data_IF_453282262318
#
_entry.id   IF_453282262318
#
_cell.length_a   1.000
_cell.length_b   1.000
_cell.length_c   1.000
_cell.angle_alpha   90.00
_cell.angle_beta   90.00
_cell.angle_gamma   90.00
#
_symmetry.space_group_name_H-M   'P 1'
#
loop_
_entity.id
_entity.type
_entity.pdbx_description
1 polymer ?
#
# COMPACT_ATOMS: atom_id res chain seq x y z
N UNK A 1 14.01 -5.36 -20.28
CA UNK A 1 14.09 -5.38 -19.20
C UNK A 1 12.96 -5.66 -18.76
N UNK A 2 13.21 -6.67 -17.91
CA UNK A 2 11.71 -7.41 -16.95
C UNK A 2 11.90 -7.35 -15.36
N UNK A 3 12.50 -6.21 -14.59
CA UNK A 3 12.98 -5.65 -13.31
C UNK A 3 13.07 -4.37 -13.04
N UNK A 4 13.02 -4.06 -12.02
CA UNK A 4 13.13 -2.85 -11.53
C UNK A 4 11.99 -1.99 -12.52
N UNK A 5 12.63 -0.67 -12.45
CA UNK A 5 12.20 0.43 -12.54
C UNK A 5 11.30 0.16 -14.04
N UNK A 6 11.75 -0.66 -14.96
CA UNK A 6 11.33 -1.00 -16.53
C UNK A 6 9.99 -1.79 -16.12
N UNK A 7 9.35 -2.43 -15.31
CA UNK A 7 8.37 -2.84 -15.06
C UNK A 7 7.65 -2.46 -13.81
N UNK A 8 7.93 -1.04 -13.66
CA UNK A 8 6.98 -0.66 -12.06
C UNK A 8 7.56 -0.97 -10.73
N UNK A 9 8.16 -1.73 -10.44
CA UNK A 9 9.02 -2.20 -9.76
C UNK A 9 10.10 -1.07 -8.71
N UNK A 10 10.54 -1.33 -7.62
CA UNK A 10 11.48 -0.72 -7.10
C UNK A 10 12.65 -1.22 -7.61
N UNK A 11 14.11 -0.17 -7.75
CA UNK A 11 15.06 -0.49 -8.24
C UNK A 11 15.09 -1.72 -7.50
N UNK A 12 16.67 -2.51 -8.62
CA UNK A 12 16.90 -4.01 -8.19
C UNK A 12 15.83 -5.43 -7.74
N UNK A 13 14.54 -4.55 -7.75
CA UNK A 13 13.35 -5.88 -7.58
C UNK A 13 13.38 -6.74 -8.98
N UNK A 14 13.38 -8.05 -8.57
CA UNK A 14 12.88 -8.83 -9.51
C UNK A 14 11.31 -8.87 -10.33
N UNK A 15 11.60 -8.84 -11.45
CA UNK A 15 10.02 -8.94 -11.98
C UNK A 15 9.07 -10.05 -11.68
N UNK A 16 7.71 -10.18 -11.97
CA UNK A 16 7.00 -11.80 -12.15
C UNK A 16 6.34 -11.30 -12.93
N UNK A 17 5.08 -12.56 -13.22
CA UNK A 17 4.71 -12.46 -14.28
C UNK A 17 3.20 -11.81 -14.08
N UNK A 18 2.81 -11.20 -13.17
CA UNK A 18 1.66 -10.38 -13.20
C UNK A 18 1.85 -8.82 -13.72
N UNK A 19 2.95 -8.38 -12.70
CA UNK A 19 3.39 -6.79 -13.45
C UNK A 19 4.25 -6.99 -15.18
N UNK A 20 5.07 -8.11 -15.10
CA UNK A 20 5.08 -8.06 -16.34
C UNK A 20 4.00 -8.53 -17.95
N UNK A 21 2.98 -8.88 -17.70
CA UNK A 21 1.77 -8.98 -18.60
C UNK A 21 0.84 -7.80 -18.37
N UNK A 22 1.00 -7.14 -17.21
CA UNK A 22 0.39 -5.70 -16.90
C UNK A 22 0.93 -4.52 -17.69
N UNK A 23 2.29 -4.47 -17.94
CA UNK A 23 3.34 -3.71 -18.66
C UNK A 23 3.21 -3.78 -20.25
N UNK A 24 3.44 -5.28 -20.46
CA UNK A 24 2.92 -5.49 -21.99
C UNK A 24 1.24 -5.08 -22.46
N UNK A 25 0.15 -5.41 -21.93
CA UNK A 25 -0.76 -5.28 -22.25
C UNK A 25 -1.21 -3.88 -22.56
N UNK A 26 -0.80 -2.99 -20.84
CA UNK A 26 -0.85 -1.71 -21.14
C UNK A 26 0.18 -0.38 -21.90
N UNK A 27 0.72 -1.61 -22.63
CA UNK A 27 2.04 -0.93 -23.81
C UNK A 27 2.62 0.07 -22.98
N UNK A 28 2.62 0.06 -21.87
CA UNK A 28 3.70 1.38 -20.92
C UNK A 28 4.05 1.07 -19.75
N UNK A 29 5.03 1.65 -19.25
CA UNK A 29 5.55 0.77 -17.75
C UNK A 29 4.04 1.58 -16.88
N UNK A 30 3.60 0.66 -15.82
CA UNK A 30 2.91 0.92 -14.83
C UNK A 30 3.08 0.17 -13.53
N UNK A 31 3.60 1.75 -12.45
CA UNK A 31 3.99 1.70 -11.56
C UNK A 31 3.36 0.95 -10.17
N UNK A 32 3.84 -0.02 -9.68
CA UNK A 32 3.10 0.02 -8.51
C UNK A 32 3.29 0.29 -7.34
N UNK A 33 2.40 0.66 -6.26
CA UNK A 33 2.02 1.75 -5.00
C UNK A 33 3.37 2.42 -4.75
N UNK A 34 4.42 1.50 -4.12
CA UNK A 34 5.39 2.09 -3.29
C UNK A 34 6.23 2.41 -4.59
N UNK A 35 6.71 2.21 -5.62
CA UNK A 35 7.09 2.60 -6.62
C UNK A 35 6.44 4.28 -7.58
N UNK A 36 5.35 4.38 -7.19
CA UNK A 36 4.11 4.97 -7.73
C UNK A 36 4.43 6.59 -6.78
N UNK A 37 4.50 6.17 -5.57
CA UNK A 37 4.26 7.52 -4.74
C UNK A 37 6.01 7.98 -4.36
N UNK A 38 6.94 7.15 -4.15
CA UNK A 38 8.47 7.20 -4.63
C UNK A 38 8.84 7.81 -5.84
N UNK A 39 8.49 8.01 -7.02
CA UNK A 39 8.42 8.71 -8.09
C UNK A 39 7.77 10.23 -8.20
N UNK A 40 6.51 10.01 -7.37
CA UNK A 40 5.75 11.14 -7.15
C UNK A 40 6.58 12.14 -6.11
N UNK A 41 7.16 11.94 -5.02
CA UNK A 41 8.45 12.55 -4.44
C UNK A 41 9.36 13.51 -5.15
N UNK A 42 10.34 12.22 -6.09
CA UNK A 42 11.44 12.79 -7.10
C UNK A 42 10.76 13.85 -8.17
N UNK A 43 9.79 13.25 -8.66
CA UNK A 43 9.37 14.23 -9.43
C UNK A 43 8.46 15.39 -9.62
N UNK A 44 8.30 15.47 -7.91
CA UNK A 44 8.01 16.45 -7.31
C UNK A 44 6.17 17.01 -7.23
N UNK A 45 5.66 16.47 -7.89
CA UNK A 45 4.06 16.59 -8.20
C UNK A 45 3.33 16.36 -6.83
N UNK A 46 4.12 15.10 -6.21
CA UNK A 46 3.73 14.81 -4.81
C UNK A 46 3.66 16.17 -3.37
N UNK A 47 4.03 17.54 -3.96
CA UNK A 47 4.15 18.45 -3.45
C UNK A 47 2.67 19.33 -4.00
N UNK A 48 2.27 18.80 -4.43
CA UNK A 48 1.06 19.16 -5.22
C UNK A 48 -0.52 18.47 -5.06
N UNK A 49 -0.32 17.56 -5.03
CA UNK A 49 -1.12 16.02 -4.63
C UNK A 49 -2.41 17.42 -3.98
N UNK A 50 -3.42 17.00 -4.36
CA UNK A 50 -4.91 17.76 -3.68
C UNK A 50 -5.31 16.90 -2.36
N UNK A 51 -5.22 15.99 -2.46
CA UNK A 51 -5.96 15.44 -1.03
C UNK A 51 -4.30 15.91 0.18
N UNK A 52 -3.12 15.77 -0.26
CA UNK A 52 -2.12 16.05 0.81
C UNK A 52 -2.15 17.90 1.29
N UNK A 53 -2.75 18.31 -0.06
CA UNK A 53 -2.92 19.66 0.09
C UNK A 53 -4.20 20.44 0.92
N UNK A 54 -5.09 19.51 0.74
CA UNK A 54 -6.20 19.87 1.96
C UNK A 54 -5.89 19.48 2.87
N UNK A 55 -5.61 18.65 3.62
CA UNK A 55 -5.00 18.35 4.71
C UNK A 55 -3.96 19.97 5.00
N UNK A 56 -3.26 20.02 4.42
CA UNK A 56 -2.05 21.40 5.11
C UNK A 56 -2.59 22.34 5.06
N UNK A 57 -3.69 22.74 4.24
CA UNK A 57 -4.59 23.83 4.36
C UNK A 57 -5.82 24.13 5.16
N UNK A 58 -6.06 22.73 5.47
CA UNK A 58 -7.16 22.88 6.84
C UNK A 58 -6.10 23.06 8.25
N UNK A 59 -5.10 22.55 8.22
CA UNK A 59 -4.19 22.82 9.34
C UNK A 59 -4.10 24.54 9.65
N UNK A 60 -3.73 25.43 7.90
CA UNK A 60 -3.05 26.80 8.07
C UNK A 60 -4.66 27.52 8.15
N UNK A 61 -5.42 26.78 7.71
CA UNK A 61 -6.85 27.90 7.77
C UNK A 61 -7.24 27.64 9.61
N UNK A 62 -7.05 26.46 10.19
CA UNK A 62 -7.61 26.70 12.03
C UNK A 62 -7.13 26.61 12.34
N UNK A 63 -5.25 26.94 12.30
CA UNK A 63 -3.91 27.01 12.80
C UNK A 63 -4.17 25.19 14.27
N UNK A 64 -4.15 24.43 13.45
CA UNK A 64 -4.60 22.95 13.91
C UNK A 64 -3.49 22.01 13.64
N UNK A 65 -3.50 20.84 14.06
CA UNK A 65 -2.24 20.35 13.89
C UNK A 65 -1.99 18.90 12.07
N UNK A 66 -1.35 18.80 12.23
CA UNK A 66 -0.73 17.77 10.98
C UNK A 66 -0.13 16.84 11.72
N UNK A 67 -1.25 15.62 12.05
CA UNK A 67 -0.82 14.55 12.31
C UNK A 67 -0.38 13.58 10.86
N UNK A 68 0.21 12.47 11.24
CA UNK A 68 0.87 11.46 10.21
C UNK A 68 1.07 10.43 11.13
N UNK A 69 0.61 8.87 10.42
CA UNK A 69 1.07 8.02 10.90
C UNK A 69 0.97 6.67 9.95
N UNK A 70 1.18 5.55 10.51
CA UNK A 70 1.70 4.38 9.58
C UNK A 70 3.06 3.76 9.71
N UNK A 71 3.04 2.66 9.42
CA UNK A 71 4.55 1.51 9.51
C UNK A 71 5.71 2.42 9.11
N UNK A 72 6.74 2.24 9.63
CA UNK A 72 7.84 3.43 10.10
C UNK A 72 9.06 1.96 9.82
N UNK A 73 9.50 1.89 8.71
CA UNK A 73 10.25 0.88 7.74
C UNK A 73 10.76 1.23 6.40
N UNK A 74 11.64 0.26 6.29
CA UNK A 74 11.98 0.21 4.61
C UNK A 74 11.36 -0.96 4.12
N UNK A 75 10.66 -1.76 5.15
CA UNK A 75 10.47 -2.84 4.21
C UNK A 75 9.01 -2.96 2.87
N UNK A 76 9.12 -1.47 2.76
CA UNK A 76 7.98 -1.67 1.51
C UNK A 76 7.01 -2.25 1.02
N UNK A 77 6.54 -3.36 2.02
CA UNK A 77 5.51 -4.03 1.72
C UNK A 77 3.55 -3.25 2.23
N UNK A 78 4.22 -2.26 3.41
CA UNK A 78 2.88 -1.55 3.68
C UNK A 78 3.17 -0.41 3.53
N UNK A 79 3.96 0.59 3.59
CA UNK A 79 4.51 1.78 3.58
C UNK A 79 6.23 1.91 3.32
N UNK A 80 6.48 3.05 3.10
CA UNK A 80 8.24 2.90 3.33
C UNK A 80 8.58 4.22 3.73
N UNK A 81 9.70 4.27 4.13
CA UNK A 81 10.43 5.52 5.57
C UNK A 81 10.27 6.88 5.02
N UNK A 82 10.73 6.49 3.07
CA UNK A 82 10.95 8.07 2.28
C UNK A 82 10.17 8.49 2.36
N UNK A 83 8.84 7.89 2.08
CA UNK A 83 7.75 8.15 1.80
C UNK A 83 7.42 9.36 3.30
N UNK A 84 7.38 8.93 4.68
CA UNK A 84 7.19 9.85 5.58
C UNK A 84 8.51 11.23 5.69
N UNK A 85 9.87 10.99 5.11
CA UNK A 85 10.43 12.11 4.69
C UNK A 85 9.52 13.09 3.30
N UNK A 86 8.99 13.03 2.40
CA UNK A 86 8.19 13.63 1.45
C UNK A 86 7.19 14.29 2.05
N UNK A 87 6.59 13.59 3.36
CA UNK A 87 5.53 14.18 4.08
C UNK A 87 5.83 15.18 4.98
N UNK A 88 7.66 15.22 5.17
CA UNK A 88 7.70 16.33 6.69
C UNK A 88 8.31 17.29 5.33
N UNK A 89 9.10 16.74 4.56
CA UNK A 89 9.22 18.44 3.62
C UNK A 89 7.86 18.89 3.34
N UNK A 90 6.52 18.02 2.47
CA UNK A 90 5.59 19.14 2.25
C UNK A 90 5.35 20.03 3.38
N UNK A 91 5.36 19.30 4.65
CA UNK A 91 4.78 20.01 5.51
C UNK A 91 5.99 21.48 6.06
N UNK A 92 7.46 21.13 6.11
CA UNK A 92 7.81 22.45 5.55
C UNK A 92 8.15 23.17 4.80
N UNK A 93 7.94 22.44 3.80
CA UNK A 93 7.45 23.89 2.79
C UNK A 93 6.63 24.74 2.19
N UNK A 94 5.48 24.39 3.06
CA UNK A 94 4.30 24.69 3.54
C UNK A 94 4.33 25.74 4.79
N UNK A 95 5.18 26.00 5.74
CA UNK A 95 5.50 26.40 6.67
C UNK A 95 4.53 25.74 7.64
N UNK A 96 4.29 25.02 7.86
CA UNK A 96 3.24 24.06 9.09
C UNK A 96 4.72 23.69 10.49
N UNK A 97 4.20 24.28 11.66
CA UNK A 97 5.18 24.14 13.16
C UNK A 97 4.31 23.05 13.47
N UNK A 98 3.29 22.85 13.87
CA UNK A 98 2.39 21.76 14.77
C UNK A 98 2.32 20.26 14.08
N UNK A 99 2.82 19.66 13.63
CA UNK A 99 3.75 18.33 13.16
C UNK A 99 3.98 17.78 13.44
N UNK A 100 3.15 16.08 14.24
CA UNK A 100 3.21 14.97 14.73
C UNK A 100 3.44 13.72 13.89
N UNK A 101 4.11 12.84 14.18
CA UNK A 101 4.41 11.56 13.36
C UNK A 101 4.00 10.15 14.82
N UNK A 102 3.57 9.20 13.99
CA UNK A 102 2.51 8.57 15.38
C UNK A 102 3.72 6.92 14.43
N UNK A 103 4.27 6.48 15.23
CA UNK A 103 5.44 5.62 14.44
C UNK A 103 4.65 4.36 15.13
N UNK A 104 4.29 3.12 14.12
CA UNK A 104 3.69 2.20 13.96
C UNK A 104 5.22 1.26 13.41
N UNK A 105 5.26 0.50 14.81
CA UNK A 105 6.76 -0.41 14.10
C UNK A 105 6.06 -2.08 13.81
N UNK A 106 7.31 -2.23 12.83
CA UNK A 106 7.14 -3.24 12.05
C UNK A 106 7.46 -4.65 12.20
N UNK A 107 8.84 -5.31 12.63
CA UNK A 107 9.15 -6.62 13.03
C UNK A 107 8.61 -7.55 12.08
N UNK A 108 7.94 -7.57 10.96
CA UNK A 108 7.24 -8.25 10.23
C UNK A 108 8.21 -8.67 9.05
N UNK A 109 8.25 -7.39 8.46
CA UNK A 109 8.21 -7.32 6.63
C UNK A 109 9.88 -6.67 7.14
N UNK A 110 10.69 -6.51 8.00
CA UNK A 110 11.87 -6.34 9.02
C UNK A 110 12.60 -7.25 9.74
N UNK A 111 13.62 -6.77 10.01
CA UNK A 111 14.12 -7.28 11.37
C UNK A 111 13.14 -6.81 12.75
N UNK A 112 12.91 -8.20 13.78
CA UNK A 112 11.87 -7.75 15.02
C UNK A 112 12.39 -6.89 15.61
N UNK A 113 13.72 -6.62 15.72
CA UNK A 113 14.57 -5.04 16.54
C UNK A 113 15.18 -4.07 15.78
N UNK A 114 14.73 -3.82 14.25
CA UNK A 114 14.70 -2.83 13.62
C UNK A 114 14.38 -1.59 14.35
N UNK A 115 12.95 -1.27 14.43
CA UNK A 115 12.09 0.31 14.57
C UNK A 115 13.01 1.04 15.44
N UNK A 116 14.09 0.28 16.70
CA UNK A 116 14.61 1.61 16.92
C UNK A 116 15.43 2.72 15.82
N UNK A 117 16.27 2.08 15.16
CA UNK A 117 16.97 2.63 13.96
C UNK A 117 16.11 3.55 12.92
N UNK A 118 14.85 2.58 12.91
CA UNK A 118 14.40 3.60 11.66
C UNK A 118 13.21 4.65 12.61
N UNK A 119 13.42 4.89 14.00
CA UNK A 119 12.99 5.82 14.37
C UNK A 119 13.58 7.10 15.01
N UNK A 120 14.97 6.28 15.10
CA UNK A 120 16.14 7.02 15.43
C UNK A 120 16.43 8.22 13.81
N UNK A 121 16.52 7.55 12.95
CA UNK A 121 16.95 8.05 11.82
C UNK A 121 15.31 9.01 11.27
N UNK A 122 14.54 8.53 11.27
CA UNK A 122 13.53 9.71 11.46
C UNK A 122 13.46 11.28 12.15
N UNK A 123 14.01 11.10 13.45
CA UNK A 123 13.83 11.89 14.27
C UNK A 123 15.03 13.18 14.28
N UNK A 124 16.31 11.94 13.30
CA UNK A 124 17.21 12.94 12.62
C UNK A 124 16.84 13.73 11.55
N UNK A 125 16.27 13.13 11.08
CA UNK A 125 15.16 13.52 9.72
C UNK A 125 14.43 14.91 9.48
N UNK A 126 13.46 14.80 11.07
CA UNK A 126 12.88 15.87 11.76
C UNK A 126 13.91 17.29 11.74
N UNK A 127 14.91 16.75 12.79
CA UNK A 127 16.31 17.95 13.54
C UNK A 127 16.33 17.99 11.87
N UNK A 128 16.91 17.76 11.03
CA UNK A 128 17.68 18.19 9.48
C UNK A 128 16.69 19.27 8.84
N UNK A 129 15.12 18.67 8.68
CA UNK A 129 14.41 19.61 8.21
C UNK A 129 13.84 21.17 9.42
N UNK A 130 13.97 20.83 10.77
CA UNK A 130 13.60 21.39 11.67
C UNK A 130 12.07 21.88 11.79
N UNK A 131 11.42 20.18 11.60
CA UNK A 131 9.73 20.34 11.81
C UNK A 131 9.45 18.54 12.05
N UNK A 132 8.36 18.43 12.57
CA UNK A 132 7.79 17.08 13.54
C UNK A 132 8.35 16.76 14.76
N UNK A 133 7.56 16.17 15.78
CA UNK A 133 7.49 15.49 16.47
C UNK A 133 7.54 14.20 16.73
N UNK A 134 7.45 13.02 17.39
CA UNK A 134 7.33 11.57 17.51
C UNK A 134 6.21 12.21 18.21
N UNK A 135 4.94 11.52 18.39
CA UNK A 135 3.66 11.51 18.99
C UNK A 135 3.51 10.03 20.07
N UNK A 136 3.57 9.14 19.40
CA UNK A 136 3.33 7.79 19.99
C UNK A 136 4.30 6.87 19.00
N UNK A 137 4.38 5.95 19.87
CA UNK A 137 5.15 4.53 19.33
C UNK A 137 4.05 3.47 19.12
N UNK A 138 3.83 2.47 18.59
CA UNK A 138 3.25 1.12 19.16
C UNK A 138 3.26 0.51 18.09
N UNK A 139 3.42 -1.22 18.14
CA UNK A 139 3.56 -1.82 17.80
C UNK A 139 2.31 -2.21 16.41
N UNK A 140 2.88 -2.74 14.80
CA UNK A 140 1.97 -3.23 13.76
C UNK A 140 0.22 -4.28 14.58
N UNK A 141 0.73 -4.60 15.53
CA UNK A 141 -0.01 -5.94 16.48
C UNK A 141 -1.59 -4.93 16.91
N UNK A 142 -0.84 -3.67 17.45
CA UNK A 142 -2.26 -3.21 17.81
C UNK A 142 -2.83 -2.05 16.74
N UNK A 143 -1.97 -1.49 16.37
CA UNK A 143 -2.33 -0.04 15.34
C UNK A 143 -2.59 -0.75 13.85
N UNK A 144 -2.24 -2.12 13.26
CA UNK A 144 -2.19 -2.78 12.26
C UNK A 144 -3.24 -3.76 12.30
N UNK A 145 -4.04 -3.94 13.16
CA UNK A 145 -5.09 -5.03 12.98
C UNK A 145 -5.90 -5.24 11.46
N UNK A 146 -6.41 -6.65 11.15
CA UNK A 146 -7.15 -7.01 9.91
C UNK A 146 -7.88 -7.93 9.98
N UNK A 147 -8.31 -8.41 11.69
CA UNK A 147 -8.82 -9.51 12.08
C UNK A 147 -10.02 -9.38 13.03
N UNK A 148 -10.63 -7.89 12.84
CA UNK A 148 -11.37 -7.50 14.00
C UNK A 148 -10.92 -7.84 15.56
N UNK A 149 -9.70 -7.68 15.96
CA UNK A 149 -9.42 -7.65 17.12
C UNK A 149 -9.59 -6.42 17.61
N UNK A 150 -10.75 -5.68 18.02
CA UNK A 150 -10.97 -4.49 18.15
C UNK A 150 -10.81 -4.00 19.62
N UNK A 151 -10.07 -4.89 20.30
CA UNK A 151 -9.34 -4.28 21.85
C UNK A 151 -8.00 -3.67 20.99
N UNK A 152 -7.62 -4.52 20.40
CA UNK A 152 -5.79 -4.04 19.84
C UNK A 152 -6.51 -2.74 19.29
N UNK A 153 -7.16 -2.31 18.25
CA UNK A 153 -6.72 -1.07 17.77
C UNK A 153 -7.73 0.23 18.42
N UNK A 154 -8.67 -0.27 19.63
CA UNK A 154 -9.07 1.05 20.91
C UNK A 154 -7.73 1.05 21.66
N UNK A 155 -6.90 0.21 21.93
CA UNK A 155 -5.39 0.88 22.56
C UNK A 155 -4.71 1.93 21.84
N UNK A 156 -3.99 1.21 20.30
CA UNK A 156 -3.81 2.34 19.76
C UNK A 156 -4.51 3.45 19.12
N UNK A 157 -5.69 3.48 19.47
CA UNK A 157 -6.90 5.01 19.10
C UNK A 157 -6.69 5.54 20.07
N UNK A 158 -6.71 4.59 21.27
CA UNK A 158 -6.77 5.94 22.38
C UNK A 158 -5.41 6.60 22.44
N UNK A 159 -4.36 5.78 22.54
CA UNK A 159 -3.02 6.28 22.17
C UNK A 159 -2.75 7.51 21.93
N UNK A 160 -3.45 7.15 20.14
CA UNK A 160 -3.30 8.79 19.64
C UNK A 160 -4.27 10.11 19.46
N UNK A 161 -5.41 9.75 20.42
CA UNK A 161 -6.60 10.35 20.80
C UNK A 161 -6.49 11.30 22.47
N UNK A 162 -6.53 10.41 23.00
CA UNK A 162 -6.68 10.46 24.61
C UNK A 162 -5.52 10.51 25.36
N UNK A 163 -3.85 9.91 24.31
CA UNK A 163 -2.98 9.96 25.12
C UNK A 163 -3.13 8.61 26.39
N UNK A 164 -3.55 7.63 26.54
CA UNK A 164 -3.75 6.36 26.62
C UNK A 164 -2.72 5.62 26.58
N UNK A 165 -2.10 5.07 27.09
CA UNK A 165 -1.25 3.98 27.23
C UNK A 165 0.24 4.01 27.98
N UNK A 166 1.28 3.62 27.55
CA UNK A 166 2.67 3.64 28.21
C UNK A 166 3.26 4.78 28.11
N UNK A 167 3.71 5.73 28.91
CA UNK A 167 4.27 6.88 28.84
C UNK A 167 5.67 6.86 28.23
N UNK A 168 6.34 8.08 27.91
CA UNK A 168 7.85 7.90 27.62
C UNK A 168 8.29 9.20 27.47
N UNK A 169 9.51 9.85 27.42
CA UNK A 169 10.11 10.89 26.93
C UNK A 169 10.58 11.12 25.77
N UNK A 170 11.39 9.77 25.47
CA UNK A 170 12.17 9.48 24.48
C UNK A 170 11.65 8.27 23.42
N UNK A 171 11.30 8.44 22.08
CA UNK A 171 10.70 7.57 21.87
C UNK A 171 12.02 6.53 21.29
N UNK A 172 13.28 6.54 21.26
CA UNK A 172 14.17 5.55 20.97
C UNK A 172 14.49 4.77 22.20
N UNK A 173 14.12 5.37 23.54
CA UNK A 173 14.59 4.47 24.82
C UNK A 173 13.19 4.07 25.51
N UNK A 174 12.03 3.95 24.76
CA UNK A 174 10.89 3.47 25.01
C UNK A 174 10.95 2.27 23.78
N UNK A 175 11.16 2.03 22.51
CA UNK A 175 11.49 0.91 21.69
C UNK A 175 12.48 0.09 22.97
N UNK A 176 13.55 0.42 22.85
CA UNK A 176 14.53 0.06 23.69
C UNK A 176 14.29 -0.85 24.94
N UNK A 177 13.18 -0.22 26.14
CA UNK A 177 12.95 -0.67 26.94
C UNK A 177 11.74 -1.67 26.56
N UNK A 178 10.91 -1.77 25.36
CA UNK A 178 10.36 -2.68 25.21
C UNK A 178 10.98 -3.62 24.67
N UNK A 179 12.35 -4.15 23.86
CA UNK A 179 13.19 -4.79 23.96
C UNK A 179 14.17 -5.82 25.02
N UNK A 180 13.86 -4.85 25.89
CA UNK A 180 14.65 -5.17 27.32
C UNK A 180 13.30 -6.45 28.01
N UNK A 181 12.35 -5.80 28.07
CA UNK A 181 11.09 -6.42 28.22
C UNK A 181 11.09 -7.68 26.90
N UNK A 182 11.52 -8.38 26.45
CA UNK A 182 11.40 -9.25 25.48
C UNK A 182 9.94 -8.54 24.90
N UNK A 183 9.58 -7.58 24.68
CA UNK A 183 8.11 -7.40 23.32
C UNK A 183 9.47 -6.59 21.92
N UNK A 184 8.93 -7.06 20.81
CA UNK A 184 10.07 -6.82 19.40
C UNK A 184 8.36 -5.91 18.86
N UNK A 185 9.19 -5.24 18.03
CA UNK A 185 8.53 -4.27 17.14
C UNK A 185 6.72 -4.50 17.25
N UNK A 186 6.80 -5.37 16.81
CA UNK A 186 5.56 -5.95 16.12
C UNK A 186 4.57 -5.62 17.54
N UNK A 187 5.02 -6.21 18.52
CA UNK A 187 4.31 -6.16 20.09
C UNK A 187 4.55 -5.17 20.99
N UNK A 188 5.32 -4.25 20.50
CA UNK A 188 5.18 -2.76 21.47
C UNK A 188 4.01 -2.35 22.14
N UNK A 189 3.55 -2.22 23.21
CA UNK A 189 2.42 -1.38 23.58
C UNK A 189 2.65 -0.41 22.76
N UNK A 190 1.43 0.33 22.95
CA UNK A 190 1.42 1.70 22.35
C UNK A 190 1.69 2.60 23.70
N UNK A 191 2.81 3.36 23.10
CA UNK A 191 3.37 4.51 24.20
C UNK A 191 3.41 5.92 23.73
N UNK A 192 2.37 6.51 24.52
CA UNK A 192 2.58 8.08 24.41
C UNK A 192 4.01 8.51 24.59
N UNK A 193 4.66 9.50 23.92
CA UNK A 193 5.33 10.61 24.39
C UNK A 193 5.11 11.79 24.61
N UNK A 194 5.66 12.32 25.84
CA UNK A 194 5.56 13.25 26.40
C UNK A 194 6.76 14.04 26.93
N UNK A 195 6.43 15.19 26.97
CA UNK A 195 7.04 16.29 27.43
C UNK A 195 6.20 17.17 28.39
N UNK A 196 7.25 17.20 29.57
CA UNK A 196 7.00 18.29 30.42
C UNK A 196 5.71 17.05 32.05
N UNK A 197 5.48 15.81 31.82
CA UNK A 197 4.75 15.15 31.99
C UNK A 197 3.21 15.26 31.34
N UNK A 198 3.16 15.96 30.28
CA UNK A 198 2.39 15.87 29.36
C UNK A 198 2.23 15.39 27.28
N UNK A 199 0.97 14.73 26.97
CA UNK A 199 1.20 13.95 25.83
C UNK A 199 1.95 15.44 24.81
N UNK A 200 2.90 15.26 24.17
CA UNK A 200 3.39 16.24 22.99
C UNK A 200 2.58 16.02 22.07
N UNK A 201 1.89 14.92 21.65
CA UNK A 201 0.19 15.34 21.05
C UNK A 201 -0.84 14.25 21.01
N UNK A 202 -1.78 14.88 20.90
CA UNK A 202 -3.29 14.18 20.61
C UNK A 202 -3.68 14.58 19.54
N UNK A 203 -4.42 13.46 18.98
CA UNK A 203 -5.08 14.05 17.48
C UNK A 203 -6.63 14.99 18.31
N UNK A 204 -7.31 15.80 17.29
CA UNK A 204 -8.26 16.49 18.30
C UNK A 204 -8.78 16.92 17.08
N UNK A 205 -10.62 16.94 17.16
CA UNK A 205 -11.68 17.56 16.20
C UNK A 205 -10.81 18.79 15.52
N UNK A 206 -10.91 18.99 14.25
CA UNK A 206 -10.34 20.11 13.73
C UNK A 206 -9.31 19.29 12.83
N UNK A 207 -8.05 18.71 13.65
CA UNK A 207 -6.55 18.69 12.84
C UNK A 207 -7.05 17.68 11.76
N UNK A 208 -5.78 17.96 10.92
CA UNK A 208 -5.27 16.71 9.65
C UNK A 208 -4.36 15.73 10.50
N UNK A 209 -5.19 14.57 9.75
CA UNK A 209 -4.73 13.50 9.66
C UNK A 209 -4.07 12.70 8.34
N UNK A 210 -2.54 12.14 8.11
CA UNK A 210 -2.44 11.38 7.22
C UNK A 210 -1.90 10.00 7.28
N UNK A 211 -2.26 9.17 6.47
CA UNK A 211 -2.29 7.28 7.12
C UNK A 211 -1.35 7.35 5.57
N UNK A 212 0.04 7.43 5.84
CA UNK A 212 0.70 6.80 5.01
C UNK A 212 1.22 5.60 4.22
N UNK A 213 0.15 4.60 5.02
CA UNK A 213 0.06 3.07 4.84
C UNK A 213 -0.05 3.10 3.21
N UNK A 214 -0.09 2.35 1.92
CA UNK A 214 -0.56 2.40 0.33
C UNK A 214 -0.93 0.82 0.55
N UNK A 215 -0.81 -0.03 1.17
CA UNK A 215 -1.49 -1.45 1.34
C UNK A 215 -2.74 -1.34 2.28
N UNK A 216 -3.83 -1.52 1.88
CA UNK A 216 -4.82 -1.56 2.53
C UNK A 216 -5.20 -2.32 3.56
N UNK A 217 -5.08 -4.03 3.39
CA UNK A 217 -5.49 -4.46 4.70
C UNK A 217 -5.34 -4.80 5.43
N UNK A 218 -4.32 -3.46 6.56
CA UNK A 218 -3.91 -3.55 7.65
C UNK A 218 -4.77 -2.03 7.93
N UNK A 219 -4.78 -1.46 7.00
CA UNK A 219 -5.07 -0.18 7.58
C UNK A 219 -6.89 0.64 7.83
N UNK A 220 -7.71 -0.63 7.39
CA UNK A 220 -9.04 -0.04 7.21
C UNK A 220 -9.27 0.08 8.15
N UNK A 221 -9.23 -0.89 9.05
CA UNK A 221 -9.93 -1.12 10.94
C UNK A 221 -9.78 0.32 11.68
N UNK A 222 -8.05 0.72 11.51
CA UNK A 222 -7.94 2.08 12.17
C UNK A 222 -8.68 3.48 11.76
N UNK A 223 -8.59 3.24 10.20
CA UNK A 223 -8.96 4.33 9.48
C UNK A 223 -10.46 4.44 9.80
N UNK A 224 -11.27 3.33 9.56
CA UNK A 224 -12.89 3.12 10.11
C UNK A 224 -12.93 3.35 11.57
N UNK A 225 -12.34 3.70 12.74
CA UNK A 225 -12.27 4.25 13.88
C UNK A 225 -12.26 5.66 13.50
N UNK A 226 -11.65 5.90 13.12
CA UNK A 226 -11.31 7.78 12.69
C UNK A 226 -12.82 8.11 11.56
N UNK A 227 -13.02 7.84 10.82
CA UNK A 227 -14.08 8.13 9.71
C UNK A 227 -15.80 7.96 9.65
N UNK A 228 -15.62 6.46 9.64
CA UNK A 228 -16.92 5.89 10.20
C UNK A 228 -17.97 6.60 10.86
N UNK A 229 -19.22 7.28 10.63
CA UNK A 229 -19.98 7.99 11.45
C UNK A 229 -20.60 7.17 12.15
N UNK A 230 -21.51 6.24 12.13
CA UNK A 230 -21.53 4.52 12.72
C UNK A 230 -20.29 3.83 13.02
N UNK A 231 -19.78 3.80 14.03
CA UNK A 231 -18.63 2.91 14.25
C UNK A 231 -18.96 1.98 15.33
N UNK A 232 -19.03 0.53 15.23
CA UNK A 232 -19.54 -0.22 16.01
C UNK A 232 -18.35 -1.29 17.11
N UNK A 233 -16.95 -1.27 16.47
CA UNK A 233 -15.89 -1.63 16.97
C UNK A 233 -15.39 -1.75 18.69
N UNK A 234 -15.44 -0.46 19.08
CA UNK A 234 -15.49 -0.20 19.94
C UNK A 234 -15.91 1.11 20.57
N UNK A 235 -16.02 1.56 21.80
CA UNK A 235 -16.91 2.63 22.28
C UNK A 235 -15.86 3.81 22.16
N UNK A 236 -15.51 4.73 21.49
CA UNK A 236 -14.46 5.74 21.33
C UNK A 236 -15.11 6.59 21.76
N UNK A 237 -16.45 6.86 22.10
CA UNK A 237 -17.00 8.20 22.76
C UNK A 237 -17.34 8.76 20.92
N UNK A 238 -17.09 10.45 21.43
CA UNK A 238 -17.47 11.07 20.30
C UNK A 238 -16.49 10.61 19.07
N UNK A 239 -16.91 11.32 18.16
CA UNK A 239 -16.24 11.15 16.66
C UNK A 239 -14.77 12.17 16.71
N UNK A 240 -13.67 11.85 16.77
CA UNK A 240 -13.04 13.59 16.40
C UNK A 240 -13.10 13.67 15.13
N UNK A 241 -13.56 14.48 14.29
CA UNK A 241 -13.65 14.97 13.15
C UNK A 241 -12.52 15.48 12.53
N UNK A 242 -11.76 15.17 11.69
CA UNK A 242 -10.26 15.46 11.32
C UNK A 242 -10.48 15.59 9.84
N UNK A 243 -9.53 16.49 9.26
CA UNK A 243 -9.12 16.20 7.51
C UNK A 243 -8.48 14.85 7.18
N UNK A 244 -9.42 13.92 7.06
CA UNK A 244 -8.44 12.51 7.36
C UNK A 244 -7.99 11.87 5.42
N UNK A 245 -7.05 11.97 5.51
CA UNK A 245 -6.42 11.40 4.33
C UNK A 245 -5.69 9.80 4.10
N UNK A 246 -6.01 9.38 3.28
CA UNK A 246 -5.70 7.62 2.84
C UNK A 246 -4.33 8.11 1.88
N UNK A 247 -3.39 7.61 1.95
CA UNK A 247 -2.31 7.47 0.67
C UNK A 247 -2.73 6.83 -0.33
N UNK A 248 -3.42 5.62 -0.23
CA UNK A 248 -4.70 4.79 -0.94
C UNK A 248 -5.60 4.58 -0.94
N UNK A 249 -6.86 4.20 -1.65
CA UNK A 249 -8.21 4.18 -1.01
C UNK A 249 -8.35 2.78 -0.39
N UNK A 250 -8.32 2.76 0.89
CA UNK A 250 -8.31 1.45 1.94
C UNK A 250 -9.55 0.60 1.95
N UNK A 251 -10.89 1.38 1.53
CA UNK A 251 -12.12 0.98 1.30
C UNK A 251 -13.44 1.88 0.75
N UNK A 252 -13.67 1.58 0.01
CA UNK A 252 -14.38 2.54 -1.24
C UNK A 252 -15.96 2.85 0.06
N UNK A 253 -16.17 1.92 0.71
CA UNK A 253 -17.53 2.01 1.78
C UNK A 253 -16.59 3.08 3.17
N UNK A 254 -15.59 3.48 3.24
CA UNK A 254 -15.40 4.46 4.49
C UNK A 254 -15.77 5.43 3.77
N UNK A 255 -16.88 6.49 4.44
CA UNK A 255 -16.57 7.71 3.98
C UNK A 255 -15.74 8.99 5.08
N UNK A 256 -16.19 9.99 4.97
CA UNK A 256 -15.44 11.44 5.53
C UNK A 256 -13.92 11.15 5.33
N UNK A 257 -13.10 10.29 4.11
CA UNK A 257 -11.77 10.57 3.60
C UNK A 257 -11.38 10.79 2.48
N UNK A 258 -10.18 11.47 2.68
CA UNK A 258 -10.10 12.22 1.29
C UNK A 258 -8.68 10.59 0.42
N UNK A 259 -8.63 10.63 -0.39
CA UNK A 259 -7.32 9.75 -1.01
C UNK A 259 -6.01 10.48 -1.82
N UNK A 260 -5.30 9.76 -1.43
CA UNK A 260 -4.09 11.38 -1.79
C UNK A 260 -3.70 10.45 -3.65
N UNK A 261 -3.55 8.93 -3.77
CA UNK A 261 -3.17 8.06 -5.08
C UNK A 261 -4.23 7.20 -5.25
N UNK A 262 -5.24 7.75 -5.76
CA UNK A 262 -6.06 6.89 -6.31
C UNK A 262 -5.72 6.24 -7.21
N UNK A 263 -6.46 4.73 -7.32
CA UNK A 263 -6.82 3.44 -8.17
C UNK A 263 -6.31 4.21 -9.86
N UNK A 264 -5.94 4.13 -10.54
CA UNK A 264 -5.69 4.68 -11.90
C UNK A 264 -6.68 3.50 -12.73
N UNK A 265 -7.40 3.94 -13.55
CA UNK A 265 -8.12 2.66 -14.94
C UNK A 265 -6.68 2.88 -15.68
N UNK A 266 -6.26 1.49 -15.91
CA UNK A 266 -5.32 1.38 -17.37
C UNK A 266 -6.35 1.70 -18.53
N UNK A 267 -6.31 2.33 -18.88
CA UNK A 267 -6.77 2.60 -20.35
C UNK A 267 -6.19 2.71 -21.60
N UNK A 268 -6.47 2.08 -22.60
CA UNK A 268 -6.00 1.75 -23.88
C UNK A 268 -4.81 1.06 -23.86
N UNK A 269 -5.56 0.01 -23.33
CA UNK A 269 -4.60 -1.43 -23.39
C UNK A 269 -4.97 -2.00 -24.52
N UNK A 270 -3.74 -2.92 -24.91
CA UNK A 270 -3.52 -3.44 -26.28
C UNK A 270 -4.69 -4.36 -26.87
N UNK A 271 -5.60 -5.02 -25.97
CA UNK A 271 -6.78 -6.00 -25.71
C UNK A 271 -8.11 -4.56 -26.76
N UNK A 272 -8.12 -2.98 -25.71
CA UNK A 272 -8.71 -2.40 -25.73
C UNK A 272 -8.43 -1.80 -27.58
N UNK A 273 -7.50 -1.52 -27.85
CA UNK A 273 -6.89 -1.13 -29.25
C UNK A 273 -7.47 -1.62 -30.19
N UNK A 274 -6.98 -3.13 -29.88
CA UNK A 274 -7.72 -3.96 -31.26
C UNK A 274 -9.46 -4.50 -31.27
N UNK A 275 -9.72 -4.28 -30.07
CA UNK A 275 -11.28 -4.38 -30.33
C UNK A 275 -11.83 -2.80 -30.81
N UNK A 276 -10.91 -1.49 -30.58
CA UNK A 276 -11.51 -0.73 -31.53
C UNK A 276 -11.18 -0.24 -32.75
N UNK A 277 -10.38 -1.21 -33.49
CA UNK A 277 -10.30 -1.59 -34.81
C UNK A 277 -11.16 -2.39 -35.14
N UNK A 278 -11.82 -3.61 -34.23
CA UNK A 278 -12.63 -4.56 -34.89
C UNK A 278 -11.84 -6.05 -35.08
N UNK A 279 -10.77 -5.83 -34.61
CA UNK A 279 -9.94 -7.16 -34.81
C UNK A 279 -10.25 -8.07 -33.69
N UNK A 280 -10.06 -9.18 -34.28
CA UNK A 280 -10.57 -10.60 -33.04
C UNK A 280 -9.13 -11.06 -32.39
N UNK A 281 -9.03 -11.09 -31.27
CA UNK A 281 -8.12 -11.75 -30.89
C UNK A 281 -8.65 -13.05 -29.70
N UNK A 282 -7.29 -13.93 -29.50
CA UNK A 282 -7.57 -14.89 -28.58
C UNK A 282 -6.49 -15.00 -27.46
N UNK A 283 -7.18 -15.34 -26.75
CA UNK A 283 -6.26 -15.79 -24.91
C UNK A 283 -6.45 -17.11 -24.83
N UNK A 284 -5.09 -17.31 -25.23
CA UNK A 284 -4.89 -19.47 -25.01
C UNK A 284 -3.73 -19.52 -23.23
N UNK A 285 -4.11 -19.56 -22.41
CA UNK A 285 -2.92 -20.25 -21.55
C UNK A 285 -3.80 -21.96 -20.62
N UNK A 286 -2.95 -22.39 -19.63
CA UNK A 286 -3.47 -23.06 -18.66
C UNK A 286 -3.67 -22.75 -17.39
N UNK A 287 -4.08 -23.05 -16.18
CA UNK A 287 -4.71 -22.55 -15.43
C UNK A 287 -3.88 -21.30 -14.75
N UNK A 288 -2.43 -21.91 -14.00
CA UNK A 288 -1.51 -21.28 -13.83
C UNK A 288 -1.04 -19.90 -14.06
N UNK A 289 -1.09 -19.62 -15.61
CA UNK A 289 -1.06 -18.28 -16.27
C UNK A 289 -1.85 -17.43 -17.14
N UNK A 290 -3.44 -18.33 -16.66
CA UNK A 290 -4.88 -17.61 -17.38
C UNK A 290 -5.05 -16.70 -17.12
N UNK A 291 -4.51 -15.96 -15.86
CA UNK A 291 -5.08 -14.84 -15.02
C UNK A 291 -4.33 -13.77 -15.52
N UNK A 292 -2.80 -14.36 -16.00
CA UNK A 292 -1.96 -13.65 -16.48
C UNK A 292 -1.95 -13.01 -17.98
N UNK A 293 -2.73 -13.56 -18.96
CA UNK A 293 -3.05 -13.63 -20.52
C UNK A 293 -4.60 -13.19 -20.38
N UNK A 294 -5.18 -13.06 -19.10
CA UNK A 294 -6.51 -12.00 -19.53
C UNK A 294 -6.18 -11.05 -18.43
N UNK A 295 -6.97 -10.98 -16.98
CA UNK A 295 -7.16 -10.58 -15.95
C UNK A 295 -5.77 -9.10 -16.19
N UNK A 296 -4.57 -9.57 -15.95
CA UNK A 296 -3.66 -8.71 -16.05
C UNK A 296 -2.91 -7.91 -17.28
N UNK A 297 -3.31 -8.47 -18.25
CA UNK A 297 -3.09 -8.20 -19.81
C UNK A 297 -3.81 -7.16 -20.31
N UNK A 298 -5.30 -7.26 -19.38
CA UNK A 298 -6.51 -6.29 -19.62
C UNK A 298 -6.24 -4.95 -19.08
N UNK A 299 -5.27 -5.05 -18.02
CA UNK A 299 -4.92 -3.59 -17.32
C UNK A 299 -5.99 -4.00 -16.09
N UNK A 300 -6.25 -5.44 -15.29
CA UNK A 300 -6.75 -5.22 -14.09
C UNK A 300 -8.79 -5.21 -14.16
N UNK A 301 -9.06 -5.61 -15.31
CA UNK A 301 -10.04 -6.20 -15.92
C UNK A 301 -10.69 -7.37 -16.09
N UNK A 302 -11.91 -8.10 -15.70
CA UNK A 302 -12.15 -9.38 -15.71
C UNK A 302 -12.97 -9.40 -16.94
N UNK A 303 -13.71 -8.63 -17.44
CA UNK A 303 -14.54 -8.24 -18.65
C UNK A 303 -13.80 -8.56 -19.85
N UNK A 304 -13.88 -9.71 -20.53
CA UNK A 304 -13.13 -10.03 -21.69
C UNK A 304 -13.59 -8.65 -22.81
N UNK A 305 -12.72 -7.73 -23.88
CA UNK A 305 -12.81 -6.90 -24.63
C UNK A 305 -13.64 -7.62 -25.73
N UNK A 306 -14.65 -6.42 -26.58
CA UNK A 306 -15.23 -6.80 -27.96
C UNK A 306 -14.37 -7.75 -28.44
N UNK A 307 -14.35 -8.51 -29.24
CA UNK A 307 -13.60 -9.31 -30.14
C UNK A 307 -12.89 -10.18 -29.32
N UNK A 308 -12.57 -10.67 -28.27
CA UNK A 308 -11.62 -11.06 -27.28
C UNK A 308 -12.42 -12.59 -27.01
N UNK A 309 -11.80 -13.69 -27.75
CA UNK A 309 -12.20 -14.93 -27.14
C UNK A 309 -11.08 -15.39 -25.97
N UNK A 310 -11.37 -16.01 -24.94
CA UNK A 310 -10.77 -16.87 -23.86
C UNK A 310 -10.38 -18.39 -24.17
N UNK A 311 -9.48 -18.71 -24.02
CA UNK A 311 -9.23 -20.55 -24.12
C UNK A 311 -8.56 -20.93 -22.78
N UNK A 312 -9.17 -21.45 -21.90
CA UNK A 312 -8.88 -22.17 -20.25
C UNK A 312 -8.38 -23.23 -21.20
N UNK A 313 -7.01 -23.91 -20.86
CA UNK A 313 -6.99 -25.27 -20.63
C UNK A 313 -6.50 -25.49 -19.28
N UNK A 314 -6.90 -26.96 -18.71
CA UNK A 314 -6.76 -27.06 -17.36
C UNK A 314 -5.52 -27.58 -16.72
N UNK A 315 -4.75 -26.96 -16.05
CA UNK A 315 -2.98 -27.33 -15.31
C UNK A 315 -3.72 -28.70 -14.84
N UNK A 316 -2.25 -29.40 -14.87
CA UNK A 316 -2.40 -31.23 -14.10
C UNK A 316 -2.96 -30.86 -12.73
N UNK A 317 -3.66 -31.88 -12.60
CA UNK A 317 -4.44 -31.93 -11.02
C UNK A 317 -3.68 -32.83 -10.36
N UNK A 318 -3.63 -34.03 -10.99
CA UNK A 318 -2.70 -35.35 -10.78
C UNK A 318 -1.24 -35.67 -10.23
N UNK A 319 -0.58 -34.38 -10.11
CA UNK A 319 0.82 -34.27 -9.42
C UNK A 319 0.96 -33.41 -8.46
N UNK A 320 1.31 -33.37 -7.22
CA UNK A 320 1.57 -32.64 -6.22
C UNK A 320 2.25 -31.31 -6.57
N UNK A 321 3.53 -31.13 -7.30
CA UNK A 321 4.19 -30.37 -7.76
C UNK A 321 4.75 -31.28 -9.42
N UNK A 322 4.96 -29.69 -9.99
CA UNK A 322 5.03 -29.81 -11.53
C UNK A 322 6.18 -30.25 -12.09
N UNK A 323 7.91 -30.14 -11.15
CA UNK A 323 8.42 -31.22 -11.72
C UNK A 323 8.51 -32.83 -11.74
N UNK A 324 7.58 -33.00 -11.22
CA UNK A 324 7.01 -34.36 -11.55
C UNK A 324 6.41 -34.78 -12.93
N UNK A 325 5.63 -33.63 -13.45
CA UNK A 325 4.90 -33.56 -14.76
C UNK A 325 5.64 -32.09 -15.39
N UNK A 326 6.78 -32.20 -15.79
CA UNK A 326 7.47 -31.20 -16.88
C UNK A 326 6.97 -30.70 -18.05
N UNK A 327 6.32 -31.35 -18.70
CA UNK A 327 5.43 -30.78 -19.85
C UNK A 327 3.77 -30.39 -19.62
N UNK A 328 3.69 -30.02 -18.42
CA UNK A 328 2.25 -29.85 -18.02
C UNK A 328 1.24 -29.85 -18.68
N UNK A 329 0.16 -28.80 -18.95
CA UNK A 329 -0.43 -28.98 -20.31
C UNK A 329 0.18 -28.83 -21.71
N UNK A 330 1.13 -28.17 -21.77
CA UNK A 330 1.71 -27.58 -22.73
C UNK A 330 1.50 -28.47 -23.99
N UNK A 331 1.28 -29.38 -24.41
CA UNK A 331 0.87 -30.06 -25.38
C UNK A 331 -0.31 -29.85 -25.69
N UNK A 332 -1.53 -29.75 -25.04
CA UNK A 332 -2.75 -29.34 -25.10
C UNK A 332 -3.12 -27.98 -25.25
N UNK A 333 -2.18 -27.11 -24.71
CA UNK A 333 -2.13 -25.47 -24.96
C UNK A 333 -1.81 -25.34 -26.31
N UNK A 334 -0.71 -26.24 -27.14
CA UNK A 334 -0.18 -25.79 -28.30
C UNK A 334 -0.94 -26.46 -29.08
N UNK A 335 -1.91 -27.50 -28.80
CA UNK A 335 -3.33 -27.89 -29.91
C UNK A 335 -3.97 -27.05 -30.14
N UNK A 336 -4.63 -26.31 -29.04
CA UNK A 336 -5.81 -25.35 -28.69
C UNK A 336 -5.00 -23.96 -30.19
N UNK A 337 -3.43 -23.75 -30.05
CA UNK A 337 -2.93 -22.77 -30.62
C UNK A 337 -3.25 -23.22 -32.20
N UNK A 338 -2.87 -24.11 -32.51
CA UNK A 338 -2.60 -24.47 -33.54
C UNK A 338 -4.22 -25.00 -34.77
N UNK A 339 -5.33 -24.79 -33.75
CA UNK A 339 -6.39 -24.40 -34.15
C UNK A 339 -7.00 -23.49 -34.42
N UNK A 340 -6.76 -22.54 -33.45
CA UNK A 340 -7.00 -21.09 -33.63
C UNK A 340 -6.15 -20.59 -34.87
N UNK A 341 -5.19 -20.79 -35.08
CA UNK A 341 -4.24 -20.39 -36.19
C UNK A 341 -4.77 -20.88 -37.64
N UNK A 342 -5.29 -22.32 -37.56
CA UNK A 342 -6.06 -23.37 -38.95
C UNK A 342 -7.11 -22.35 -39.45
N UNK A 343 -8.23 -21.34 -37.85
CA UNK A 343 -9.61 -21.46 -38.25
C UNK A 343 -9.54 -19.97 -38.82
N UNK A 344 -8.04 -19.21 -39.23
CA UNK A 344 -8.16 -18.01 -39.54
C UNK A 344 -9.07 -16.92 -39.11
N UNK A 345 -9.95 -17.17 -38.32
CA UNK A 345 -10.71 -16.48 -37.07
C UNK A 345 -10.10 -15.10 -36.31
N UNK A 346 -8.54 -15.56 -35.68
CA UNK A 346 -8.53 -14.26 -35.05
C UNK A 346 -7.16 -13.43 -35.96
N UNK A 347 -6.98 -12.33 -35.81
CA UNK A 347 -5.91 -11.65 -35.94
C UNK A 347 -4.74 -11.51 -35.20
N UNK A 348 -4.79 -11.29 -34.04
CA UNK A 348 -3.95 -11.51 -33.04
C UNK A 348 -3.91 -12.82 -31.26
N UNK A 349 -2.99 -13.63 -31.72
CA UNK A 349 -3.25 -14.84 -30.89
C UNK A 349 -2.57 -13.92 -29.40
N UNK A 350 -2.99 -14.50 -28.54
CA UNK A 350 -2.00 -13.75 -26.67
C UNK A 350 -1.94 -15.54 -26.33
N UNK A 351 -0.93 -15.66 -26.01
CA UNK A 351 -0.60 -17.36 -25.34
C UNK A 351 0.81 -17.53 -24.64
N UNK A 352 0.58 -18.02 -23.27
CA UNK A 352 1.42 -18.32 -22.22
C UNK A 352 1.80 -20.05 -21.93
N UNK A 353 2.87 -20.16 -22.33
CA UNK A 353 3.65 -21.78 -21.63
C UNK A 353 3.70 -21.44 -20.39
N UNK A 354 3.17 -21.87 -19.73
CA UNK A 354 3.56 -22.15 -17.97
C UNK A 354 5.18 -23.00 -17.48
N UNK A 355 5.31 -23.62 -18.57
CA UNK A 355 6.57 -24.53 -17.84
C UNK A 355 7.66 -23.50 -17.65
N UNK A 356 8.17 -23.05 -18.33
CA UNK A 356 9.52 -21.97 -17.92
C UNK A 356 9.37 -21.52 -17.03
N UNK A 357 8.83 -20.71 -15.91
CA UNK A 357 8.18 -20.61 -14.82
C UNK A 357 7.41 -21.33 -13.80
N UNK A 358 7.30 -22.26 -13.87
CA UNK A 358 6.76 -23.36 -12.86
C UNK A 358 6.76 -24.38 -12.85
N UNK A 359 8.18 -24.86 -13.58
CA UNK A 359 9.05 -26.21 -13.39
C UNK A 359 10.20 -26.03 -12.86
#
# INVERSE_FOLDING_TARGET
>A
QASGLAVGLPDGQMGNSEVGHLNMGAGRIVYQELTRITKSIEDGDFFSNEALMAAVENCKKNDSALHMFGLVSDGGVHSHITHIYGLLELAKRNGLSKVYVHCFLDGRDTPPTSGKEFVEALEAKMEELGVGKVGVVSGRYYAMDRDKNWDRVEKAYNALTKGEGNHAEHAAEAIQASYDDGKTDEFMMPTVITENGAPVATIKTGDSVIFFNFRPDRARQLTRAFCDDEFTGFDRGERVKTTFVCFTDYDETIENKLVAFKKESITNTFGEFLAAHGLKQARIAETEKYAHVTFFFNGGVEEPNPGEDRILVPSPKEVATYDLKPEMSAPAVCDKLVDCIKSGKYDVIIINFANPDMV
#
